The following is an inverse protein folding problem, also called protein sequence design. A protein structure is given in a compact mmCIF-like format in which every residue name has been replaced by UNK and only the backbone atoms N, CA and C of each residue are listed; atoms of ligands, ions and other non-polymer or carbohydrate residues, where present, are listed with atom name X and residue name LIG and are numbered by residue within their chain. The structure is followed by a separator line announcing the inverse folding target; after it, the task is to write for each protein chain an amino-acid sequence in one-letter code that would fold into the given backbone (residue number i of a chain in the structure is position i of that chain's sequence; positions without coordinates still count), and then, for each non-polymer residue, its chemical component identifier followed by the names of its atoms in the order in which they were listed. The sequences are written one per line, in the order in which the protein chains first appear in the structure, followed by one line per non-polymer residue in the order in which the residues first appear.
data_IF_781590346824
#
_entry.id   IF_781590346824
#
_cell.length_a   1.000
_cell.length_b   1.000
_cell.length_c   1.000
_cell.angle_alpha   90.00
_cell.angle_beta   90.00
_cell.angle_gamma   90.00
#
_symmetry.space_group_name_H-M   'P 1'
#
loop_
_entity.id
_entity.type
_entity.pdbx_description
1 polymer ?
#
# COMPACT_ATOMS: atom_id res chain seq x y z
N UNK A 1 49.05 -26.15 -48.37
CA UNK A 1 48.41 -24.92 -48.76
C UNK A 1 46.83 -24.67 -47.86
N UNK A 2 47.27 -24.59 -46.38
CA UNK A 2 46.17 -24.41 -45.22
C UNK A 2 45.74 -23.47 -45.22
N UNK A 3 44.51 -22.68 -45.45
CA UNK A 3 43.86 -21.99 -45.43
C UNK A 3 42.92 -21.03 -44.06
N UNK A 4 44.17 -20.54 -43.82
CA UNK A 4 43.86 -19.73 -42.48
C UNK A 4 42.89 -18.93 -42.47
N UNK A 5 41.75 -19.13 -41.78
CA UNK A 5 40.11 -18.93 -41.38
C UNK A 5 40.89 -17.34 -40.43
N UNK A 6 41.30 -16.59 -40.56
CA UNK A 6 40.92 -14.96 -39.47
C UNK A 6 39.66 -15.38 -38.49
N UNK A 7 40.22 -15.45 -37.82
CA UNK A 7 39.43 -15.47 -36.31
C UNK A 7 38.81 -13.91 -36.84
N UNK A 8 37.67 -13.61 -36.77
CA UNK A 8 36.78 -12.87 -36.12
C UNK A 8 36.50 -12.33 -34.91
N UNK A 9 37.33 -11.16 -34.76
CA UNK A 9 37.39 -10.57 -33.64
C UNK A 9 35.77 -10.17 -32.84
N UNK A 10 35.42 -11.27 -32.32
CA UNK A 10 33.91 -11.17 -31.39
C UNK A 10 34.40 -9.91 -29.90
N UNK A 11 33.46 -9.06 -30.33
CA UNK A 11 33.51 -8.03 -29.27
C UNK A 11 34.39 -8.58 -28.07
N UNK A 12 35.06 -8.27 -27.70
CA UNK A 12 35.79 -7.71 -26.21
C UNK A 12 35.27 -6.36 -25.81
N UNK A 13 33.65 -6.54 -25.49
CA UNK A 13 33.57 -5.30 -25.29
C UNK A 13 32.13 -5.11 -24.28
N UNK A 14 32.40 -5.54 -23.15
CA UNK A 14 31.44 -5.35 -21.73
C UNK A 14 32.12 -4.36 -20.59
N UNK A 15 33.25 -4.17 -20.39
CA UNK A 15 34.10 -3.39 -19.17
C UNK A 15 34.62 -2.50 -19.41
N UNK A 16 35.23 -2.32 -20.50
CA UNK A 16 35.73 -1.56 -20.88
C UNK A 16 35.43 -0.31 -21.70
N UNK A 17 34.35 -0.26 -22.48
CA UNK A 17 33.80 0.64 -23.16
C UNK A 17 32.39 1.44 -22.63
N UNK A 18 31.81 0.52 -21.15
CA UNK A 18 30.94 0.91 -20.60
C UNK A 18 31.24 1.80 -19.14
N UNK A 19 32.62 2.21 -18.81
CA UNK A 19 33.73 2.44 -18.37
C UNK A 19 33.34 4.05 -17.85
N UNK A 20 33.84 4.90 -20.25
CA UNK A 20 33.93 5.91 -20.19
C UNK A 20 32.83 6.86 -19.86
N UNK A 21 31.49 5.41 -20.41
CA UNK A 21 29.98 5.97 -20.42
C UNK A 21 29.50 6.27 -19.11
N UNK A 22 29.64 5.20 -18.06
CA UNK A 22 29.28 5.56 -16.46
C UNK A 22 29.80 6.53 -16.20
N UNK A 23 31.39 7.05 -16.03
CA UNK A 23 31.93 8.13 -15.77
C UNK A 23 30.92 9.73 -15.97
N UNK A 24 30.42 9.51 -16.81
CA UNK A 24 29.01 10.43 -16.79
C UNK A 24 28.25 10.47 -15.96
N UNK A 25 27.96 9.33 -15.33
CA UNK A 25 26.88 9.38 -14.20
C UNK A 25 27.00 10.04 -13.43
N UNK A 26 27.73 10.79 -12.40
CA UNK A 26 28.35 11.65 -11.42
C UNK A 26 27.54 12.90 -11.82
N UNK A 27 28.19 13.11 -13.32
CA UNK A 27 27.85 14.55 -13.30
C UNK A 27 26.42 14.91 -13.34
N UNK A 28 25.55 13.79 -14.36
CA UNK A 28 24.04 13.53 -14.30
C UNK A 28 23.61 13.79 -13.06
N UNK A 29 24.20 12.56 -11.87
CA UNK A 29 23.72 12.84 -10.65
C UNK A 29 23.37 14.35 -10.19
N UNK A 30 24.75 15.04 -10.09
CA UNK A 30 24.79 16.32 -9.52
C UNK A 30 23.94 17.11 -10.30
N UNK A 31 23.66 17.04 -11.53
CA UNK A 31 22.81 17.62 -12.36
C UNK A 31 21.37 17.81 -11.98
N UNK A 32 20.92 16.65 -11.55
CA UNK A 32 19.45 16.25 -10.69
C UNK A 32 19.44 16.92 -9.71
N UNK A 33 20.52 16.68 -8.72
CA UNK A 33 20.76 17.24 -7.11
C UNK A 33 20.55 18.98 -7.33
N UNK A 34 21.47 19.50 -8.42
CA UNK A 34 21.04 20.66 -8.56
C UNK A 34 19.52 21.03 -8.74
N UNK A 35 18.84 20.53 -9.84
CA UNK A 35 17.27 20.61 -10.39
C UNK A 35 16.35 20.14 -8.93
N UNK A 36 16.82 19.34 -7.35
CA UNK A 36 15.95 19.39 -6.77
C UNK A 36 16.01 20.83 -5.87
N UNK A 37 16.39 21.65 -6.27
CA UNK A 37 16.52 22.93 -5.49
C UNK A 37 16.04 23.77 -5.68
N UNK A 38 15.57 23.85 -6.99
CA UNK A 38 14.68 24.50 -7.66
C UNK A 38 12.90 24.93 -7.15
N UNK A 39 12.56 26.38 -7.32
CA UNK A 39 11.05 26.36 -6.70
C UNK A 39 10.08 25.84 -7.48
N UNK A 40 10.07 25.06 -9.03
CA UNK A 40 9.55 24.33 -9.54
C UNK A 40 9.98 22.68 -9.12
N UNK A 41 10.57 22.72 -7.97
CA UNK A 41 10.91 20.84 -7.90
C UNK A 41 9.88 20.43 -6.88
N UNK A 42 9.15 19.59 -7.04
CA UNK A 42 8.75 18.73 -6.10
C UNK A 42 9.25 17.88 -5.39
N UNK A 43 10.01 17.74 -4.52
CA UNK A 43 11.01 16.87 -3.89
C UNK A 43 10.39 17.26 -2.49
N UNK A 44 10.28 16.06 -2.41
CA UNK A 44 10.33 15.34 -0.50
C UNK A 44 11.93 15.02 0.16
N UNK A 45 12.49 15.73 -0.10
CA UNK A 45 14.00 15.24 0.42
C UNK A 45 13.85 15.97 1.92
N UNK A 46 13.22 15.35 3.15
CA UNK A 46 13.29 15.99 4.63
C UNK A 46 13.53 14.36 5.19
N UNK A 47 13.63 14.67 6.85
CA UNK A 47 14.39 14.38 7.81
C UNK A 47 12.77 12.96 8.01
N UNK A 48 11.89 13.50 7.54
CA UNK A 48 10.39 13.25 7.88
C UNK A 48 10.07 12.05 6.93
N UNK A 49 9.34 10.71 7.32
CA UNK A 49 8.88 10.24 5.89
C UNK A 49 7.52 10.71 5.70
N UNK A 50 7.25 10.36 4.82
CA UNK A 50 5.45 10.14 4.16
C UNK A 50 4.77 9.15 4.12
N UNK A 51 4.16 8.85 4.18
CA UNK A 51 3.41 7.35 3.93
C UNK A 51 3.67 6.31 2.95
N UNK A 52 4.28 5.59 3.02
CA UNK A 52 4.65 4.76 1.69
C UNK A 52 3.26 4.05 0.70
N UNK A 53 3.40 4.03 -0.34
CA UNK A 53 2.25 3.48 -1.08
C UNK A 53 2.10 1.82 -0.72
N UNK A 54 3.46 1.18 -1.05
CA UNK A 54 3.60 -0.09 -0.14
C UNK A 54 3.31 -0.77 1.55
N UNK A 55 3.30 0.19 2.05
CA UNK A 55 3.01 0.04 3.44
C UNK A 55 1.27 0.07 3.65
N UNK A 56 0.67 1.10 2.71
CA UNK A 56 -0.69 0.96 2.53
C UNK A 56 -1.16 0.08 2.16
N UNK A 57 -0.52 -0.78 0.67
CA UNK A 57 -1.17 -1.73 0.00
C UNK A 57 -1.28 -2.60 1.44
N UNK A 58 0.25 -3.01 1.83
CA UNK A 58 0.12 -4.42 3.09
C UNK A 58 -0.69 -3.90 3.95
N UNK A 59 -1.07 -3.01 4.57
CA UNK A 59 -2.32 -2.70 5.66
C UNK A 59 -3.28 -3.51 4.69
N UNK A 60 -3.88 -2.95 3.80
CA UNK A 60 -4.92 -3.32 2.77
C UNK A 60 -4.82 -4.67 2.67
N UNK A 61 -4.16 -5.59 2.94
CA UNK A 61 -4.12 -6.77 2.68
C UNK A 61 -3.89 -7.33 3.71
N UNK A 62 -3.50 -7.05 4.97
CA UNK A 62 -3.34 -7.92 6.40
C UNK A 62 -5.24 -7.61 6.86
N UNK A 63 -5.51 -6.26 6.39
CA UNK A 63 -6.79 -5.85 6.76
C UNK A 63 -8.14 -7.10 6.44
N UNK A 64 -7.93 -7.21 5.04
CA UNK A 64 -8.50 -8.25 4.15
C UNK A 64 -8.88 -9.48 5.51
N UNK A 65 -7.13 -9.85 5.66
CA UNK A 65 -7.05 -11.12 6.50
C UNK A 65 -8.11 -11.32 7.65
N UNK A 66 -7.97 -9.93 7.81
CA UNK A 66 -9.05 -10.16 9.59
C UNK A 66 -10.69 -9.67 8.67
N UNK A 67 -10.97 -9.22 7.87
CA UNK A 67 -12.03 -9.45 7.09
C UNK A 67 -12.97 -10.22 7.31
N UNK A 68 -12.01 -11.42 6.18
CA UNK A 68 -12.37 -12.09 5.85
C UNK A 68 -11.63 -13.37 6.28
N UNK A 69 -11.24 -13.66 7.47
CA UNK A 69 -10.33 -14.47 7.62
C UNK A 69 -10.87 -16.49 7.11
N UNK A 70 -9.85 -16.68 6.87
CA UNK A 70 -9.45 -18.12 6.09
C UNK A 70 -9.75 -17.92 4.69
N UNK A 71 -9.91 -16.46 3.79
CA UNK A 71 -9.76 -16.50 2.84
C UNK A 71 -8.45 -15.91 2.11
N UNK A 72 -7.99 -14.61 2.72
CA UNK A 72 -6.62 -14.39 2.07
C UNK A 72 -5.23 -14.66 3.11
N UNK A 73 -5.75 -15.48 4.31
CA UNK A 73 -4.59 -16.23 4.93
C UNK A 73 -3.81 -16.81 4.39
N UNK A 74 -2.18 -17.06 4.69
CA UNK A 74 -1.15 -17.79 3.94
C UNK A 74 -1.43 -18.96 4.62
N UNK A 75 -2.22 -19.23 5.57
CA UNK A 75 -2.05 -20.49 5.97
C UNK A 75 -3.64 -21.09 7.01
N UNK A 76 -3.45 -22.79 6.89
CA UNK A 76 -5.03 -22.70 7.36
C UNK A 76 -5.18 -22.08 8.59
N UNK A 77 -6.43 -21.53 8.39
CA UNK A 77 -7.07 -21.01 9.52
C UNK A 77 -8.08 -22.21 10.05
N UNK A 78 -8.52 -22.67 11.05
CA UNK A 78 -9.35 -23.62 11.93
C UNK A 78 -10.13 -23.46 13.59
N UNK A 79 -10.55 -24.18 13.89
CA UNK A 79 -11.04 -23.41 15.34
C UNK A 79 -10.35 -23.04 16.18
N UNK A 80 -9.24 -23.71 16.51
CA UNK A 80 -7.95 -24.24 17.18
C UNK A 80 -6.67 -22.99 17.10
N UNK A 81 -6.93 -22.47 16.24
CA UNK A 81 -5.91 -21.18 15.94
C UNK A 81 -6.60 -20.05 15.22
N UNK A 82 -7.30 -20.03 15.46
CA UNK A 82 -8.08 -18.64 15.08
C UNK A 82 -8.03 -17.68 16.02
N UNK A 83 -8.18 -17.92 17.04
CA UNK A 83 -7.40 -16.78 18.04
C UNK A 83 -6.40 -16.29 18.05
N UNK A 84 -5.50 -17.32 18.02
CA UNK A 84 -3.88 -16.67 18.16
C UNK A 84 -3.90 -16.13 16.15
N UNK A 85 -4.58 -16.19 15.54
CA UNK A 85 -4.11 -15.96 13.93
C UNK A 85 -4.49 -14.36 14.08
N UNK A 86 -5.57 -14.42 14.68
CA UNK A 86 -6.20 -12.85 14.48
C UNK A 86 -5.64 -11.89 15.66
N UNK A 87 -4.93 -12.33 16.47
CA UNK A 87 -4.36 -11.78 17.67
C UNK A 87 -3.18 -10.97 17.17
N UNK A 88 -2.65 -11.95 16.22
CA UNK A 88 -1.63 -11.48 15.72
C UNK A 88 -1.49 -10.69 15.07
N UNK A 89 -2.56 -10.96 13.85
CA UNK A 89 -2.92 -9.98 12.48
C UNK A 89 -3.20 -8.81 13.45
N UNK A 90 -4.05 -8.59 14.26
CA UNK A 90 -5.09 -7.24 15.17
C UNK A 90 -3.68 -6.39 15.50
N UNK A 91 -2.85 -6.91 16.09
CA UNK A 91 -1.11 -6.20 16.56
C UNK A 91 -0.53 -5.78 15.44
N UNK A 92 -0.23 -7.05 14.21
CA UNK A 92 0.87 -5.91 13.44
C UNK A 92 -0.16 -5.28 13.09
N UNK A 93 -1.03 -4.91 12.55
CA UNK A 93 -2.15 -4.19 11.94
C UNK A 93 -2.03 -2.61 12.57
N UNK A 94 -1.88 -2.93 13.70
CA UNK A 94 -2.20 -1.83 14.78
C UNK A 94 -0.41 -1.25 14.78
N UNK A 95 0.31 -1.57 14.64
CA UNK A 95 1.94 -1.18 14.32
C UNK A 95 1.90 -0.26 13.05
N UNK A 96 1.63 -1.23 11.97
CA UNK A 96 1.96 -0.85 10.91
C UNK A 96 0.97 0.35 10.38
N UNK A 97 -0.70 0.43 10.76
CA UNK A 97 -1.83 1.24 10.55
C UNK A 97 -1.00 2.83 11.64
N UNK A 98 -0.55 2.71 12.44
CA UNK A 98 0.04 3.47 13.85
C UNK A 98 0.73 4.89 13.34
N UNK A 99 1.88 4.00 12.87
CA UNK A 99 3.07 4.12 11.95
C UNK A 99 2.54 5.06 10.49
N UNK A 100 1.85 4.29 9.63
CA UNK A 100 1.74 5.32 8.35
C UNK A 100 0.97 6.31 8.99
N UNK A 101 0.20 6.17 9.75
CA UNK A 101 -0.75 7.41 10.30
C UNK A 101 0.12 8.38 10.78
N UNK A 102 0.69 8.45 11.60
CA UNK A 102 1.86 9.41 12.51
C UNK A 102 2.62 9.69 11.05
N UNK A 103 3.17 9.42 10.02
CA UNK A 103 3.77 9.59 8.91
C UNK A 103 2.86 11.18 8.06
N UNK A 104 1.68 10.05 7.86
CA UNK A 104 0.29 11.14 6.87
C UNK A 104 0.43 12.37 7.83
N UNK A 105 0.42 12.30 9.50
CA UNK A 105 -0.12 13.39 10.35
C UNK A 105 1.36 14.42 10.43
N UNK A 106 2.47 13.67 10.49
CA UNK A 106 3.32 14.70 10.47
C UNK A 106 3.65 15.75 8.96
N UNK A 107 3.55 14.52 8.11
CA UNK A 107 3.37 15.51 6.27
C UNK A 107 2.79 16.75 6.73
N UNK A 108 1.05 16.25 7.54
CA UNK A 108 0.17 17.52 7.16
C UNK A 108 0.76 18.84 8.21
N UNK A 109 1.33 18.36 9.07
CA UNK A 109 1.50 19.11 10.41
C UNK A 109 2.83 20.10 9.72
N UNK A 110 3.68 19.45 9.20
CA UNK A 110 4.89 20.54 8.54
C UNK A 110 4.57 21.02 7.33
N UNK A 111 3.45 20.95 6.57
CA UNK A 111 3.24 21.05 4.85
C UNK A 111 2.17 22.42 5.42
N UNK A 112 1.39 21.95 6.85
CA UNK A 112 0.69 23.67 6.73
C UNK A 112 0.84 24.24 7.93
N UNK A 113 2.18 23.94 8.12
CA UNK A 113 2.58 24.98 9.56
C UNK A 113 2.00 24.92 10.68
N UNK A 114 1.78 23.22 10.82
CA UNK A 114 0.71 23.03 12.19
C UNK A 114 2.03 23.01 13.52
N UNK A 115 1.69 22.88 14.67
CA UNK A 115 2.40 22.48 15.68
C UNK A 115 2.52 21.05 15.39
N UNK A 116 3.53 19.94 15.31
CA UNK A 116 3.49 18.78 15.83
C UNK A 116 4.21 18.44 16.96
N UNK A 117 3.18 18.32 18.22
CA UNK A 117 3.21 18.30 19.24
C UNK A 117 2.36 16.72 19.00
N UNK A 118 2.82 15.49 20.28
CA UNK A 118 1.64 14.25 20.11
C UNK A 118 1.49 13.94 18.82
N UNK A 119 1.94 13.75 17.98
CA UNK A 119 1.69 13.24 16.52
C UNK A 119 1.59 11.59 16.77
N UNK A 120 2.39 11.35 17.11
CA UNK A 120 2.71 9.54 17.58
C UNK A 120 1.84 9.08 18.56
N UNK A 121 1.14 9.79 19.62
CA UNK A 121 0.52 9.37 20.37
C UNK A 121 -1.66 9.60 19.53
N UNK A 122 -1.39 10.46 19.25
CA UNK A 122 -2.46 10.73 17.97
C UNK A 122 -2.42 9.80 16.76
N UNK A 123 -1.33 9.28 16.23
CA UNK A 123 -1.34 7.87 15.59
C UNK A 123 -1.95 7.26 16.01
N UNK A 124 -1.49 6.38 16.92
CA UNK A 124 -1.33 5.59 17.66
C UNK A 124 -3.02 5.54 18.60
N UNK A 125 -3.53 6.78 18.52
CA UNK A 125 -5.23 6.63 18.86
C UNK A 125 -6.10 5.96 17.96
N UNK A 126 -5.76 6.92 16.84
CA UNK A 126 -6.36 6.93 15.52
C UNK A 126 -6.53 5.50 15.06
N UNK A 127 -5.64 4.89 15.18
CA UNK A 127 -5.29 3.88 14.85
C UNK A 127 -5.92 2.47 15.79
N UNK A 128 -5.71 2.69 17.00
CA UNK A 128 -7.13 1.88 17.88
C UNK A 128 -8.14 1.99 17.62
N UNK A 129 -8.71 3.28 17.28
CA UNK A 129 -10.39 3.52 17.24
C UNK A 129 -10.65 2.79 16.42
N UNK A 130 -9.84 2.95 14.88
CA UNK A 130 -10.06 2.35 13.40
C UNK A 130 -9.98 1.00 13.80
N UNK A 131 -9.49 0.08 14.41
CA UNK A 131 -9.53 -0.80 14.93
C UNK A 131 -10.88 -1.70 15.63
N UNK A 132 -11.02 -0.94 16.42
CA UNK A 132 -12.20 -1.04 17.16
C UNK A 132 -13.56 -0.75 16.37
N UNK A 133 -13.48 -0.13 15.13
CA UNK A 133 -14.43 -0.64 14.24
C UNK A 133 -14.76 -1.49 13.30
N UNK A 134 -13.52 -2.82 13.13
CA UNK A 134 -13.60 -3.61 12.28
C UNK A 134 -14.79 -4.50 12.62
N UNK A 135 -15.00 -5.13 13.96
CA UNK A 135 -16.42 -5.67 14.25
C UNK A 135 -17.82 -5.24 12.99
N UNK A 136 -18.14 -4.07 13.40
CA UNK A 136 -18.61 -3.42 12.47
C UNK A 136 -18.92 -3.64 11.11
N UNK A 137 -17.68 -3.02 10.69
CA UNK A 137 -17.04 -2.72 8.91
C UNK A 137 -17.02 -4.48 8.78
N UNK A 138 -17.23 -5.41 9.54
CA UNK A 138 -17.27 -7.31 8.98
C UNK A 138 -18.61 -6.83 8.27
N UNK A 139 -19.69 -6.68 9.62
CA UNK A 139 -21.18 -6.87 9.43
C UNK A 139 -21.73 -6.42 7.84
N UNK A 140 -21.22 -4.78 7.68
CA UNK A 140 -21.72 -4.18 6.45
C UNK A 140 -21.09 -5.06 5.47
N UNK A 141 -19.81 -5.18 5.21
CA UNK A 141 -19.72 -6.33 4.29
C UNK A 141 -20.23 -7.77 3.66
N UNK A 142 -20.37 -8.21 5.22
CA UNK A 142 -21.41 -9.48 5.12
C UNK A 142 -22.80 -8.99 3.83
N UNK A 143 -22.82 -8.15 4.24
CA UNK A 143 -24.09 -7.39 3.36
C UNK A 143 -23.58 -6.67 2.32
N UNK A 144 -22.62 -6.53 1.65
CA UNK A 144 -22.35 -5.87 0.58
C UNK A 144 -22.50 -7.55 0.23
N UNK A 145 -21.60 -8.50 0.25
CA UNK A 145 -20.90 -9.97 -0.34
C UNK A 145 -22.60 -10.45 -0.36
N UNK A 146 -23.61 -10.48 0.53
CA UNK A 146 -24.98 -11.09 0.23
C UNK A 146 -25.94 -10.54 -0.71
N UNK A 147 -25.53 -8.61 -0.73
CA UNK A 147 -26.47 -7.94 -1.92
C UNK A 147 -25.71 -8.22 -3.16
N UNK A 148 -24.04 -8.72 -3.34
CA UNK A 148 -23.70 -8.72 -4.86
C UNK A 148 -24.60 -10.30 -5.32
N UNK A 149 -24.87 -11.40 -4.44
CA UNK A 149 -24.81 -12.76 -4.48
C UNK A 149 -26.28 -12.70 -4.88
N UNK A 150 -27.41 -11.87 -4.28
CA UNK A 150 -28.27 -11.72 -4.98
C UNK A 150 -28.59 -10.71 -6.04
N UNK A 151 -27.71 -9.81 -6.67
CA UNK A 151 -28.04 -9.45 -7.77
C UNK A 151 -27.34 -9.96 -8.77
N UNK A 152 -26.24 -10.94 -8.69
CA UNK A 152 -25.33 -11.29 -10.06
C UNK A 152 -26.58 -13.11 -9.42
N UNK A 153 -27.18 -13.12 -10.71
CA UNK A 153 -27.78 -14.76 -11.32
C UNK A 153 -26.96 -15.24 -11.60
N UNK A 154 -25.18 -14.70 -12.42
CA UNK A 154 -24.23 -15.91 -12.73
C UNK A 154 -23.34 -16.28 -11.60
N UNK A 155 -23.83 -15.56 -10.17
CA UNK A 155 -22.79 -16.04 -9.08
C UNK A 155 -23.28 -17.55 -8.86
N UNK A 156 -22.23 -17.78 -8.40
CA UNK A 156 -22.21 -19.15 -8.16
C UNK A 156 -22.12 -19.59 -6.32
N UNK A 157 -21.56 -18.70 -6.06
CA UNK A 157 -21.35 -18.34 -4.78
C UNK A 157 -20.54 -17.51 -3.92
N UNK A 158 -20.58 -17.05 -2.69
CA UNK A 158 -20.45 -16.11 -1.80
C UNK A 158 -18.82 -16.41 -1.84
N UNK A 159 -18.09 -17.47 -2.02
CA UNK A 159 -16.97 -17.57 -2.12
C UNK A 159 -16.35 -17.00 -3.59
N UNK A 160 -16.80 -17.23 -4.49
CA UNK A 160 -16.31 -16.64 -5.35
C UNK A 160 -16.53 -14.69 -5.30
N UNK A 161 -17.24 -14.68 -4.90
CA UNK A 161 -17.73 -13.23 -4.76
C UNK A 161 -16.58 -12.50 -3.90
N UNK A 162 -15.62 -13.20 -3.00
CA UNK A 162 -15.07 -12.51 -1.83
C UNK A 162 -13.87 -12.57 -2.50
N UNK A 163 -13.28 -13.97 -3.25
CA UNK A 163 -12.21 -14.30 -4.04
C UNK A 163 -12.30 -13.07 -5.21
N UNK A 164 -12.28 -12.90 -6.46
CA UNK A 164 -12.66 -12.73 -7.45
C UNK A 164 -13.34 -11.30 -7.79
N UNK A 165 -14.41 -10.89 -7.09
CA UNK A 165 -14.96 -9.69 -7.87
C UNK A 165 -14.63 -8.00 -7.58
N UNK A 166 -13.97 -7.90 -8.68
CA UNK A 166 -13.62 -6.36 -8.17
C UNK A 166 -14.34 -5.54 -7.61
N UNK A 167 -15.40 -5.58 -7.47
CA UNK A 167 -16.60 -4.47 -6.75
C UNK A 167 -15.98 -5.02 -5.47
N UNK A 168 -16.46 -6.11 -4.93
CA UNK A 168 -16.44 -6.30 -3.44
C UNK A 168 -15.20 -5.70 -2.85
N UNK A 169 -13.54 -5.71 -3.68
CA UNK A 169 -12.44 -5.18 -3.11
C UNK A 169 -12.57 -3.81 -3.39
N UNK A 170 -13.21 -3.22 -4.58
CA UNK A 170 -12.95 -1.59 -4.08
C UNK A 170 -14.03 -1.07 -3.17
N UNK A 171 -15.33 -1.75 -3.04
CA UNK A 171 -16.16 -1.43 -1.99
C UNK A 171 -15.56 -1.43 -0.49
N UNK A 172 -14.73 -2.90 -0.66
CA UNK A 172 -13.85 -3.31 0.42
C UNK A 172 -12.72 -2.05 0.86
N UNK A 173 -12.17 -1.87 0.19
CA UNK A 173 -11.04 -0.34 0.62
C UNK A 173 -11.94 1.11 0.60
N UNK A 174 -12.56 1.03 -0.09
CA UNK A 174 -13.67 2.25 0.36
C UNK A 174 -13.94 2.31 1.60
N UNK A 175 -14.71 1.22 2.04
CA UNK A 175 -15.18 1.23 3.35
C UNK A 175 -13.99 1.67 4.34
N UNK A 176 -13.10 0.88 4.14
CA UNK A 176 -11.60 1.11 5.02
C UNK A 176 -11.12 2.60 4.66
N UNK A 177 -10.96 3.10 3.91
CA UNK A 177 -10.83 4.84 3.35
C UNK A 177 -11.29 5.59 4.49
N UNK A 178 -12.95 5.54 4.04
CA UNK A 178 -13.90 6.19 4.41
C UNK A 178 -14.20 6.23 6.10
N UNK A 179 -13.71 5.28 6.62
CA UNK A 179 -13.70 5.12 8.34
C UNK A 179 -12.30 6.14 8.96
N UNK A 180 -11.53 5.83 8.50
CA UNK A 180 -10.11 6.66 8.23
C UNK A 180 -10.57 7.85 7.90
N UNK A 181 -10.60 8.12 6.97
CA UNK A 181 -11.22 9.74 6.67
C UNK A 181 -12.65 10.55 7.86
N UNK A 182 -13.18 9.51 8.18
CA UNK A 182 -14.24 10.02 9.18
C UNK A 182 -13.75 10.22 10.71
N UNK A 183 -12.35 9.41 10.73
CA UNK A 183 -11.42 9.54 11.56
C UNK A 183 -10.66 11.06 12.13
N UNK A 184 -10.09 11.52 10.77
CA UNK A 184 -9.57 12.67 10.28
C UNK A 184 -8.26 12.34 10.17
N UNK A 185 -7.73 11.01 9.98
CA UNK A 185 -6.59 10.45 9.13
C UNK A 185 -6.60 10.87 7.87
N UNK A 186 -5.34 12.17 7.31
CA UNK A 186 -5.21 12.77 5.85
C UNK A 186 -4.60 11.63 5.15
N UNK A 187 -4.12 11.91 3.84
CA UNK A 187 -3.72 11.45 2.60
C UNK A 187 -3.65 9.89 2.88
N UNK A 188 -3.98 8.55 3.60
CA UNK A 188 -4.42 7.50 3.72
C UNK A 188 -5.40 7.11 2.97
N UNK A 189 -6.30 7.43 3.33
CA UNK A 189 -8.04 7.13 2.41
C UNK A 189 -8.01 7.22 0.91
N UNK A 190 -7.43 7.74 0.50
CA UNK A 190 -6.75 8.85 -0.85
C UNK A 190 -5.86 7.77 -1.49
N UNK A 191 -4.52 7.39 -1.02
CA UNK A 191 -4.04 6.48 -0.91
C UNK A 191 -4.35 4.83 -1.72
N UNK A 192 -5.18 4.68 -0.85
CA UNK A 192 -6.10 3.04 -0.55
C UNK A 192 -7.00 3.60 -1.71
N UNK A 193 -8.31 4.54 -1.78
CA UNK A 193 -8.83 4.57 -2.96
C UNK A 193 -8.72 4.70 -4.36
N UNK A 194 -7.46 5.14 -4.82
CA UNK A 194 -6.48 5.06 -5.97
C UNK A 194 -6.11 3.80 -5.98
N UNK A 195 -5.24 3.31 -4.96
CA UNK A 195 -5.03 1.91 -4.92
C UNK A 195 -6.40 0.74 -5.41
N UNK A 196 -7.03 1.04 -4.92
CA UNK A 196 -7.95 0.36 -5.61
C UNK A 196 -8.94 0.46 -7.55
N UNK A 197 -8.84 1.82 -7.02
CA UNK A 197 -8.91 2.23 -8.85
C UNK A 197 -8.19 1.77 -9.50
N UNK A 198 -6.77 1.77 -9.20
CA UNK A 198 -6.03 1.48 -10.24
C UNK A 198 -5.50 -0.13 -10.53
N UNK A 199 -6.44 -1.05 -9.45
CA UNK A 199 -6.72 -2.49 -9.57
C UNK A 199 -7.91 -2.92 -10.30
N UNK A 200 -8.98 -2.14 -10.28
CA UNK A 200 -10.07 -2.61 -10.48
C UNK A 200 -10.90 -1.79 -11.47
N UNK A 201 -10.32 -0.42 -12.11
CA UNK A 201 -11.09 0.13 -12.58
C UNK A 201 -12.06 1.38 -12.04
N UNK A 202 -12.89 0.46 -10.55
CA UNK A 202 -13.77 1.47 -10.15
C UNK A 202 -13.11 2.38 -9.14
N UNK A 203 -13.52 3.98 -9.16
CA UNK A 203 -13.10 5.17 -8.75
C UNK A 203 -14.08 5.78 -7.55
N UNK A 204 -14.09 5.68 -6.37
CA UNK A 204 -15.00 5.96 -5.45
C UNK A 204 -14.39 6.94 -4.58
#
# INVERSE_FOLDING_TARGET
MVKQRKKEENCKIDAQSLSPLKSRLPKIADEIIESCSDQECYTHIDYEPIPSKEGVIEIIDRLREILFPGYFARGKIDPLNLKYAVGQSATTLFDMLSEQICHSIRHDCWRYDQPCSDCDEQGYRLALQFLETIPGLRKALAADVRATYEGDPAAKSTDEIIFSYPGILAITVYRIAHLLLNLGVPLLPRIMTEYAHSTTGIDI
#
